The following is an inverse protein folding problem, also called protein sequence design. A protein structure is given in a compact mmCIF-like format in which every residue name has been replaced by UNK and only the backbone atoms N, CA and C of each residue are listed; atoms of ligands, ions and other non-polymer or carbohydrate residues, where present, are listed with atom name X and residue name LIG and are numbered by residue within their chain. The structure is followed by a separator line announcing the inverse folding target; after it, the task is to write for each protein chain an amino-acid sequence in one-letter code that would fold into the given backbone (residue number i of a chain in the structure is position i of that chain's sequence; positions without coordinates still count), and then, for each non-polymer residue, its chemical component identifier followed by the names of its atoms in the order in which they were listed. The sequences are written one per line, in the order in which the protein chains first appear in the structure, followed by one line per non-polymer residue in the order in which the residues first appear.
data_IF_353240497874
#
_entry.id   IF_353240497874
#
_cell.length_a   1.000
_cell.length_b   1.000
_cell.length_c   1.000
_cell.angle_alpha   90.00
_cell.angle_beta   90.00
_cell.angle_gamma   90.00
#
_symmetry.space_group_name_H-M   'P 1'
#
loop_
_entity.id
_entity.type
_entity.pdbx_description
1 polymer ?
#
# COMPACT_ATOMS: atom_id res chain seq x y z
N UNK A 1 23.40 -3.51 -20.12
CA UNK A 1 23.69 -3.26 -19.02
C UNK A 1 22.52 -3.37 -18.40
N UNK A 2 22.10 -4.41 -17.07
CA UNK A 2 20.95 -4.73 -16.70
C UNK A 2 20.43 -3.33 -15.42
N UNK A 3 19.56 -2.77 -15.89
CA UNK A 3 18.71 -1.37 -15.08
C UNK A 3 18.05 -1.79 -14.20
N UNK A 4 17.75 -3.01 -13.82
CA UNK A 4 16.86 -3.72 -13.06
C UNK A 4 17.50 -4.04 -11.82
N UNK A 5 18.46 -4.52 -12.20
CA UNK A 5 19.72 -4.75 -11.03
C UNK A 5 19.86 -3.35 -10.65
N UNK A 6 20.13 -2.22 -10.79
CA UNK A 6 20.43 -0.70 -10.76
C UNK A 6 19.76 -0.30 -9.78
N UNK A 7 18.05 -0.35 -10.01
CA UNK A 7 16.95 -0.15 -9.43
C UNK A 7 17.13 -0.82 -8.35
N UNK A 8 17.14 -2.00 -8.36
CA UNK A 8 16.60 -3.05 -7.20
C UNK A 8 17.93 -2.82 -6.24
N UNK A 9 19.02 -2.45 -6.50
CA UNK A 9 20.41 -2.01 -5.14
C UNK A 9 20.02 -0.42 -4.83
N UNK A 10 19.22 0.49 -5.46
CA UNK A 10 18.56 1.31 -5.17
C UNK A 10 18.07 1.51 -3.96
N UNK A 11 17.00 1.24 -4.04
CA UNK A 11 15.47 0.60 -3.38
C UNK A 11 16.71 -0.07 -1.96
N UNK A 12 17.06 -1.08 -2.09
CA UNK A 12 17.68 -1.59 -0.80
C UNK A 12 18.78 -1.00 0.08
N UNK A 13 19.19 -0.14 -0.90
CA UNK A 13 20.03 1.33 0.03
C UNK A 13 19.15 2.08 0.97
N UNK A 14 18.20 2.68 -0.07
CA UNK A 14 17.24 3.30 0.52
C UNK A 14 16.94 2.60 1.57
N UNK A 15 16.18 1.41 1.70
CA UNK A 15 15.80 0.80 3.11
C UNK A 15 17.09 0.47 4.06
N UNK A 16 18.40 0.56 3.24
CA UNK A 16 19.02 -0.09 5.17
C UNK A 16 19.60 1.30 5.14
N UNK A 17 19.46 2.30 4.98
CA UNK A 17 19.39 4.12 5.53
C UNK A 17 18.23 3.77 6.91
N UNK A 18 16.74 3.48 6.39
CA UNK A 18 15.70 3.86 7.25
C UNK A 18 15.63 2.70 8.03
N UNK A 19 16.62 1.69 8.55
CA UNK A 19 16.46 0.97 9.48
C UNK A 19 17.06 1.44 10.48
N UNK A 20 17.06 1.52 12.04
CA UNK A 20 17.50 1.65 12.81
C UNK A 20 18.68 0.39 13.95
N UNK A 21 19.65 0.07 12.79
CA UNK A 21 20.16 -1.19 12.73
C UNK A 21 21.60 -0.54 12.88
N UNK A 22 22.05 0.86 13.20
CA UNK A 22 23.08 1.38 13.66
C UNK A 22 24.74 1.19 12.54
N UNK A 23 24.26 0.81 11.52
CA UNK A 23 24.78 0.87 10.16
C UNK A 23 25.08 1.97 9.33
N UNK A 24 23.94 2.99 9.45
CA UNK A 24 23.96 4.07 8.62
C UNK A 24 24.52 5.41 9.52
N UNK A 25 25.70 5.93 8.99
CA UNK A 25 26.06 6.96 9.52
C UNK A 25 26.52 8.05 8.82
N UNK A 26 25.34 8.93 8.51
CA UNK A 26 24.62 10.09 7.68
C UNK A 26 23.25 10.91 8.44
N UNK A 27 23.39 11.90 7.51
CA UNK A 27 21.96 12.98 8.08
C UNK A 27 20.95 11.74 7.21
N UNK A 28 20.04 11.55 7.67
CA UNK A 28 18.32 10.59 7.97
C UNK A 28 18.01 11.34 6.54
N UNK A 29 17.92 12.87 6.96
CA UNK A 29 17.01 13.89 6.37
C UNK A 29 17.15 13.98 5.00
N UNK A 30 18.51 12.99 4.32
CA UNK A 30 18.16 12.92 3.02
C UNK A 30 17.40 11.70 2.36
N UNK A 31 16.80 10.77 3.03
CA UNK A 31 16.26 9.93 2.34
C UNK A 31 14.62 10.02 2.73
N UNK A 32 13.72 9.71 1.94
CA UNK A 32 12.23 9.46 2.30
C UNK A 32 11.72 8.65 3.33
N UNK A 33 11.05 9.25 3.97
CA UNK A 33 10.72 9.00 5.59
C UNK A 33 9.77 7.55 5.41
N UNK A 34 10.37 6.54 5.66
CA UNK A 34 9.02 5.20 5.83
C UNK A 34 8.46 5.35 6.52
N UNK A 35 6.94 5.16 6.16
CA UNK A 35 5.76 5.31 6.25
C UNK A 35 5.84 4.03 7.47
N UNK A 36 5.09 4.87 8.60
CA UNK A 36 5.31 3.90 10.34
C UNK A 36 3.52 3.53 10.17
N UNK A 37 3.64 2.36 10.67
CA UNK A 37 2.08 1.73 10.68
C UNK A 37 1.66 3.04 11.90
N UNK A 38 0.17 3.47 11.68
CA UNK A 38 -0.40 4.34 12.90
C UNK A 38 -0.59 3.07 13.61
N UNK A 39 -0.32 2.64 14.58
CA UNK A 39 -1.04 1.80 15.45
C UNK A 39 -2.03 3.14 16.27
N UNK A 40 -3.22 2.24 16.21
CA UNK A 40 -4.33 2.60 16.75
C UNK A 40 -4.73 1.82 17.82
N UNK A 41 -4.99 2.05 18.93
CA UNK A 41 -4.99 1.11 20.12
C UNK A 41 -6.43 1.49 20.30
N UNK A 42 -7.89 0.39 19.82
CA UNK A 42 -9.36 0.16 20.57
C UNK A 42 -9.70 -0.32 21.41
N UNK A 43 -10.41 0.18 21.96
CA UNK A 43 -11.10 -0.73 23.06
C UNK A 43 -11.75 -2.20 22.69
N UNK A 44 -11.87 -3.03 23.52
CA UNK A 44 -12.21 -4.27 23.56
C UNK A 44 -13.16 -4.19 22.54
N UNK A 45 -14.82 -3.25 23.51
CA UNK A 45 -15.89 -3.01 22.88
C UNK A 45 -15.89 -2.93 21.48
N UNK A 46 -14.90 -1.67 21.58
CA UNK A 46 -14.91 -0.78 20.04
C UNK A 46 -14.53 -1.86 18.41
N UNK A 47 -13.67 -3.04 19.18
CA UNK A 47 -13.59 -4.32 18.59
C UNK A 47 -14.56 -5.04 17.97
N UNK A 48 -15.00 -5.27 19.40
CA UNK A 48 -16.27 -6.30 19.42
C UNK A 48 -17.05 -5.49 17.74
N UNK A 49 -17.92 -4.23 18.35
CA UNK A 49 -18.85 -3.65 17.41
C UNK A 49 -18.24 -3.44 16.63
N UNK A 50 -17.16 -3.60 15.73
CA UNK A 50 -16.87 -3.39 14.02
C UNK A 50 -16.73 -4.52 13.59
N UNK A 51 -16.72 -6.27 14.34
CA UNK A 51 -16.89 -7.45 13.72
C UNK A 51 -18.23 -7.36 13.02
N UNK A 52 -19.38 -6.82 13.67
CA UNK A 52 -20.81 -7.23 13.29
C UNK A 52 -21.10 -5.74 12.15
N UNK A 53 -20.17 -4.44 11.03
CA UNK A 53 -19.79 -3.73 10.48
C UNK A 53 -19.21 -4.48 9.12
N UNK A 54 -20.14 -5.03 8.45
CA UNK A 54 -19.51 -5.61 6.81
C UNK A 54 -19.38 -3.73 5.93
N UNK A 55 -17.79 -3.93 6.15
CA UNK A 55 -17.61 -2.75 5.45
C UNK A 55 -18.14 -2.92 3.91
N UNK A 56 -19.21 -1.93 3.27
CA UNK A 56 -19.56 -1.21 1.76
C UNK A 56 -19.02 -3.10 1.12
N UNK A 57 -20.24 -3.67 0.93
CA UNK A 57 -20.78 -4.64 -0.19
C UNK A 57 -19.47 -4.96 -0.55
N UNK A 58 -19.01 -6.39 -0.21
CA UNK A 58 -18.27 -7.28 -0.25
C UNK A 58 -19.31 -8.61 -1.12
N UNK A 59 -19.76 -7.82 -1.86
CA UNK A 59 -21.17 -8.67 -2.78
C UNK A 59 -20.63 -9.48 -3.93
N UNK A 60 -20.17 -11.14 -3.55
CA UNK A 60 -19.61 -12.13 -4.35
C UNK A 60 -19.86 -11.30 -5.83
N UNK A 61 -18.44 -11.00 -6.73
CA UNK A 61 -18.74 -11.00 -8.18
C UNK A 61 -19.19 -12.00 -8.90
N UNK A 62 -19.73 -13.27 -8.06
CA UNK A 62 -20.22 -14.56 -8.80
C UNK A 62 -21.39 -14.59 -9.62
N UNK A 63 -21.99 -13.39 -9.71
CA UNK A 63 -22.82 -13.34 -10.84
C UNK A 63 -23.27 -11.80 -11.45
N UNK A 64 -21.46 -10.88 -11.20
CA UNK A 64 -21.53 -9.70 -11.99
C UNK A 64 -20.87 -10.05 -13.22
N UNK A 65 -21.88 -10.05 -14.36
CA UNK A 65 -21.51 -9.92 -15.73
C UNK A 65 -20.46 -9.10 -16.03
N UNK A 66 -19.85 -8.97 -16.58
CA UNK A 66 -18.63 -8.26 -17.75
C UNK A 66 -18.74 -7.45 -18.25
N UNK A 67 -20.23 -7.83 -18.39
CA UNK A 67 -20.69 -6.86 -19.67
C UNK A 67 -21.06 -5.16 -19.32
N UNK A 68 -20.13 -4.42 -19.37
CA UNK A 68 -20.58 -3.22 -19.03
C UNK A 68 -19.20 -2.40 -17.74
N UNK A 69 -18.19 -3.81 -17.85
CA UNK A 69 -17.12 -3.24 -16.81
C UNK A 69 -16.27 -2.61 -17.73
N UNK A 70 -15.67 -1.14 -17.74
CA UNK A 70 -14.73 -0.42 -18.32
C UNK A 70 -13.21 -1.04 -17.98
N UNK A 71 -12.58 -1.67 -18.56
CA UNK A 71 -11.02 -2.12 -18.46
C UNK A 71 -10.32 -0.83 -17.84
N UNK A 72 -9.49 -0.63 -17.15
CA UNK A 72 -8.43 0.22 -16.52
C UNK A 72 -7.69 0.90 -17.96
N UNK A 73 -7.87 1.98 -18.53
CA UNK A 73 -7.20 2.60 -20.18
C UNK A 73 -8.43 2.87 -21.00
N UNK A 74 -9.62 2.61 -21.58
CA UNK A 74 -10.76 3.21 -22.06
C UNK A 74 -10.92 4.37 -22.55
N UNK A 75 -10.78 4.79 -23.34
CA UNK A 75 -11.09 6.30 -23.88
C UNK A 75 -12.83 6.38 -23.15
N UNK A 76 -13.14 7.57 -22.47
CA UNK A 76 -14.54 7.89 -22.28
C UNK A 76 -15.28 7.89 -23.42
N UNK A 77 -16.37 7.18 -23.67
CA UNK A 77 -17.17 7.73 -24.57
C UNK A 77 -17.85 8.68 -24.29
N UNK A 78 -17.26 10.10 -25.47
CA UNK A 78 -18.46 11.36 -24.82
C UNK A 78 -19.20 11.29 -26.41
N UNK A 79 -20.34 11.41 -26.25
CA UNK A 79 -21.24 11.36 -27.12
C UNK A 79 -21.56 12.80 -27.81
#
# INVERSE_FOLDING_TARGET
KDMASVQRTLMNLGGAVTKSDGFFQGDINWFPKKSQENKREFTQDKLKEGKNIIGLQMGTNKGASQSGMTGYGMPRQIL
#
